data_IF_731353886903
#
_entry.id   IF_731353886903
#
_cell.length_a   1.000
_cell.length_b   1.000
_cell.length_c   1.000
_cell.angle_alpha   90.00
_cell.angle_beta   90.00
_cell.angle_gamma   90.00
#
_symmetry.space_group_name_H-M   'P 1'
#
loop_
_entity.id
_entity.type
_entity.pdbx_description
1 polymer ?
#
# COMPACT_ATOMS: atom_id res chain seq x y z
N UNK A 1 -14.50 -2.45 -9.77
CA UNK A 1 -13.29 -2.82 -9.48
C UNK A 1 -12.63 -2.38 -10.50
N UNK A 2 -11.62 -2.21 -10.94
CA UNK A 2 -10.83 -2.49 -12.46
C UNK A 2 -10.04 -3.85 -12.57
N UNK A 3 -10.15 -4.57 -13.50
CA UNK A 3 -9.47 -6.13 -13.66
C UNK A 3 -7.74 -6.14 -13.85
N UNK A 4 -7.43 -6.06 -12.52
CA UNK A 4 -5.90 -6.24 -12.26
C UNK A 4 -5.91 -7.75 -13.49
N UNK A 5 -5.11 -7.22 -14.63
CA UNK A 5 -4.42 -8.27 -15.50
C UNK A 5 -3.13 -8.58 -15.47
N UNK A 6 -2.70 -9.01 -14.63
CA UNK A 6 -1.12 -8.84 -13.63
C UNK A 6 -1.36 -10.46 -12.94
N UNK A 7 -2.02 -10.90 -13.22
CA UNK A 7 -1.98 -12.31 -12.29
C UNK A 7 -0.60 -13.40 -12.60
N UNK A 8 -0.35 -13.29 -13.89
CA UNK A 8 0.29 -14.12 -14.69
C UNK A 8 2.00 -14.02 -14.10
N UNK A 9 2.26 -13.17 -13.76
CA UNK A 9 3.89 -12.86 -13.50
C UNK A 9 4.18 -13.28 -11.61
N UNK A 10 3.34 -13.21 -10.74
CA UNK A 10 3.26 -12.87 -9.16
C UNK A 10 2.78 -14.61 -8.96
N UNK A 11 1.73 -15.34 -10.15
CA UNK A 11 1.74 -16.75 -9.81
C UNK A 11 3.16 -17.26 -10.03
N UNK A 12 4.29 -17.05 -10.80
CA UNK A 12 5.71 -17.85 -10.70
C UNK A 12 5.96 -17.67 -9.53
N UNK A 13 6.23 -16.66 -8.83
CA UNK A 13 6.82 -15.93 -7.26
C UNK A 13 5.98 -17.04 -6.09
N UNK A 14 4.58 -17.20 -6.47
CA UNK A 14 3.86 -17.95 -5.42
C UNK A 14 3.96 -19.21 -5.42
N UNK A 15 4.02 -19.51 -6.72
CA UNK A 15 4.29 -21.00 -6.82
C UNK A 15 5.59 -21.17 -6.11
N UNK A 16 6.75 -21.18 -6.83
CA UNK A 16 8.02 -20.81 -6.15
C UNK A 16 8.33 -20.87 -4.42
N UNK A 17 7.68 -19.86 -4.04
CA UNK A 17 7.57 -19.60 -2.34
C UNK A 17 6.98 -21.10 -1.80
N UNK A 18 5.71 -21.75 -2.30
CA UNK A 18 4.70 -22.68 -2.04
C UNK A 18 5.82 -23.96 -2.16
N UNK A 19 6.65 -23.92 -2.69
CA UNK A 19 7.60 -24.87 -3.05
C UNK A 19 9.02 -24.99 -2.14
N UNK A 20 9.27 -23.97 -1.78
CA UNK A 20 10.15 -24.25 -1.18
C UNK A 20 9.95 -24.37 0.64
N UNK A 21 8.59 -23.56 0.33
CA UNK A 21 8.13 -24.02 1.82
C UNK A 21 7.91 -26.10 1.79
N UNK A 22 6.90 -25.93 0.85
CA UNK A 22 7.22 -27.83 0.84
C UNK A 22 8.27 -28.99 0.82
N UNK A 23 9.21 -27.80 0.48
CA UNK A 23 10.97 -28.76 0.55
C UNK A 23 11.18 -28.82 2.42
N UNK A 24 10.93 -27.64 2.91
CA UNK A 24 11.62 -27.28 4.47
C UNK A 24 10.30 -28.22 5.48
N UNK A 25 9.51 -28.26 5.07
CA UNK A 25 8.37 -29.21 5.67
C UNK A 25 9.04 -30.83 5.14
N UNK A 26 9.21 -30.73 4.18
CA UNK A 26 9.61 -32.30 4.02
C UNK A 26 11.26 -32.70 4.71
N UNK A 27 12.04 -31.82 4.55
CA UNK A 27 13.15 -31.70 5.12
C UNK A 27 12.84 -31.89 6.87
N UNK A 28 12.25 -31.21 7.35
CA UNK A 28 11.44 -31.66 8.90
C UNK A 28 11.76 -32.63 9.68
N UNK A 29 10.08 -33.10 8.73
CA UNK A 29 9.86 -35.22 8.51
C UNK A 29 10.79 -35.87 8.36
N UNK A 30 12.08 -35.72 7.39
CA UNK A 30 13.13 -36.34 7.59
C UNK A 30 13.89 -36.23 8.73
N UNK A 31 14.23 -34.98 9.21
CA UNK A 31 15.07 -35.20 10.48
C UNK A 31 14.02 -35.53 11.23
N UNK A 32 12.91 -35.69 11.81
CA UNK A 32 12.10 -36.30 13.03
C UNK A 32 12.02 -37.62 13.17
N UNK A 33 12.29 -38.29 11.71
CA UNK A 33 12.48 -39.99 11.23
C UNK A 33 14.17 -40.17 11.07
N UNK A 34 14.91 -39.45 11.19
CA UNK A 34 16.09 -39.86 11.25
C UNK A 34 16.90 -40.70 11.63
N UNK A 35 17.13 -41.81 11.36
CA UNK A 35 17.97 -42.98 11.93
C UNK A 35 16.65 -44.31 12.77
N UNK A 36 15.89 -43.56 12.65
CA UNK A 36 14.42 -44.50 13.06
C UNK A 36 14.45 -45.96 12.69
N UNK A 37 14.60 -46.42 11.55
CA UNK A 37 14.64 -47.78 10.60
C UNK A 37 15.55 -47.94 10.42
N UNK A 38 16.79 -47.51 10.43
CA UNK A 38 18.16 -48.68 9.90
C UNK A 38 18.22 -48.12 8.26
N UNK A 39 17.71 -47.44 8.12
CA UNK A 39 17.53 -46.94 6.33
C UNK A 39 18.70 -45.75 6.05
N UNK A 40 19.86 -46.01 5.58
CA UNK A 40 20.53 -44.72 5.30
C UNK A 40 19.71 -43.48 4.85
N UNK A 41 19.77 -42.24 5.49
CA UNK A 41 18.75 -41.31 5.68
C UNK A 41 19.33 -40.44 4.72
N UNK A 42 20.92 -39.84 5.58
CA UNK A 42 21.65 -39.36 5.43
C UNK A 42 21.86 -38.56 3.88
N UNK A 43 21.67 -39.51 2.96
CA UNK A 43 21.90 -39.16 1.46
C UNK A 43 20.49 -38.66 0.91
N UNK A 44 19.41 -38.91 1.62
CA UNK A 44 18.57 -38.23 1.38
C UNK A 44 18.26 -36.88 1.86
N UNK A 45 18.97 -36.30 2.99
CA UNK A 45 18.81 -35.38 3.64
C UNK A 45 19.66 -34.23 2.93
N UNK A 46 20.96 -34.95 1.85
CA UNK A 46 22.06 -34.28 1.47
C UNK A 46 20.86 -33.37 0.15
N UNK A 47 20.42 -34.93 -0.07
CA UNK A 47 19.65 -33.96 -1.56
C UNK A 47 18.41 -32.66 -1.60
N UNK A 48 17.82 -33.20 -0.52
CA UNK A 48 16.80 -32.34 0.08
C UNK A 48 17.57 -30.85 0.35
N UNK A 49 18.52 -30.67 1.13
CA UNK A 49 19.24 -29.59 1.08
C UNK A 49 19.61 -28.69 -0.26
N UNK A 50 20.17 -29.45 -0.87
CA UNK A 50 20.79 -28.95 -2.22
C UNK A 50 19.63 -28.84 -2.53
N UNK A 51 18.42 -29.28 -2.72
CA UNK A 51 16.78 -28.77 -3.53
C UNK A 51 16.29 -27.70 -2.37
N UNK A 52 16.48 -27.64 -1.79
CA UNK A 52 16.13 -26.05 -0.92
C UNK A 52 17.01 -25.29 -1.02
N UNK A 53 18.19 -24.80 -1.61
CA UNK A 53 19.58 -24.36 -1.57
C UNK A 53 19.20 -23.59 -2.98
N UNK A 54 18.63 -24.90 -3.79
CA UNK A 54 18.49 -24.54 -5.73
C UNK A 54 17.03 -23.85 -5.53
N UNK A 55 15.92 -24.25 -4.93
CA UNK A 55 14.86 -23.20 -5.19
C UNK A 55 15.10 -21.70 -4.54
N UNK A 56 15.58 -21.77 -3.36
CA UNK A 56 16.06 -20.28 -2.84
C UNK A 56 16.93 -19.40 -3.68
N UNK A 57 17.99 -20.11 -4.29
CA UNK A 57 18.18 -19.31 -5.91
C UNK A 57 17.47 -18.97 -6.99
N UNK A 58 16.87 -19.89 -6.78
CA UNK A 58 15.37 -19.34 -8.18
C UNK A 58 14.68 -18.43 -7.74
N UNK A 59 14.59 -18.67 -6.41
CA UNK A 59 13.47 -16.88 -6.19
C UNK A 59 14.33 -15.95 -6.10
N UNK A 60 15.34 -15.89 -5.41
CA UNK A 60 16.39 -14.82 -6.26
C UNK A 60 16.98 -14.40 -7.10
N UNK A 61 16.72 -15.16 -8.42
CA UNK A 61 17.20 -14.95 -9.57
C UNK A 61 16.01 -13.93 -10.48
N UNK A 62 14.05 -14.98 -9.77
CA UNK A 62 13.64 -14.28 -10.96
C UNK A 62 12.61 -13.12 -9.65
N UNK A 63 13.18 -12.76 -8.75
CA UNK A 63 12.77 -11.32 -8.22
C UNK A 63 13.86 -10.19 -8.00
N UNK A 64 15.25 -10.42 -8.16
CA UNK A 64 16.06 -9.92 -8.75
C UNK A 64 16.22 -8.86 -9.43
N UNK A 65 16.45 -7.10 -9.06
CA UNK A 65 16.90 -6.10 -10.01
C UNK A 65 18.22 -6.19 -10.47
N UNK A 66 19.10 -7.13 -10.27
CA UNK A 66 20.25 -7.02 -11.06
C UNK A 66 20.24 -7.52 -12.27
N UNK A 67 21.01 -7.60 -13.24
CA UNK A 67 20.88 -7.62 -14.48
C UNK A 67 20.88 -9.45 -14.69
N UNK A 68 20.55 -10.38 -15.70
CA UNK A 68 20.60 -11.53 -15.52
C UNK A 68 19.48 -12.03 -17.17
N UNK A 69 19.77 -12.99 -17.36
CA UNK A 69 19.36 -13.67 -19.11
C UNK A 69 17.85 -14.44 -18.45
N UNK A 70 17.87 -14.25 -17.60
CA UNK A 70 16.05 -14.96 -17.16
C UNK A 70 14.77 -13.34 -17.16
N UNK A 71 13.38 -13.98 -17.63
CA UNK A 71 12.40 -13.02 -17.50
C UNK A 71 12.37 -12.90 -16.12
N UNK A 72 12.26 -11.52 -15.98
CA UNK A 72 12.11 -10.61 -14.35
C UNK A 72 10.91 -10.70 -14.06
N UNK A 73 10.24 -11.37 -12.98
CA UNK A 73 8.85 -10.75 -12.47
C UNK A 73 8.80 -9.37 -11.86
N UNK A 74 8.22 -8.72 -12.35
CA UNK A 74 7.57 -6.86 -11.81
C UNK A 74 7.04 -6.90 -10.86
N UNK A 75 7.18 -7.04 -9.70
CA UNK A 75 6.76 -6.99 -8.43
C UNK A 75 6.27 -5.59 -8.13
N UNK A 76 5.18 -5.11 -7.29
CA UNK A 76 4.50 -4.02 -7.20
C UNK A 76 5.31 -3.66 -5.81
N UNK A 77 5.44 -2.20 -5.80
CA UNK A 77 5.73 -1.54 -4.76
C UNK A 77 5.22 -1.55 -2.88
N UNK A 78 5.18 -2.05 -2.36
CA UNK A 78 5.12 -2.22 -0.98
C UNK A 78 5.05 -1.18 -0.16
N UNK A 79 4.51 -0.73 1.02
CA UNK A 79 4.45 0.14 1.80
C UNK A 79 5.27 -0.60 2.81
N UNK A 80 6.51 0.26 3.29
CA UNK A 80 7.16 -0.14 4.43
C UNK A 80 6.35 -0.71 5.96
N UNK A 81 5.17 0.23 6.30
CA UNK A 81 4.65 0.38 7.18
C UNK A 81 3.35 -1.35 7.45
N UNK A 82 3.20 -2.13 5.80
CA UNK A 82 2.79 -3.38 5.88
C UNK A 82 3.68 -4.11 6.66
N UNK A 83 4.83 -4.49 5.95
CA UNK A 83 5.65 -5.39 6.63
C UNK A 83 5.54 -5.35 8.34
N UNK A 84 5.58 -4.22 8.93
CA UNK A 84 5.33 -4.72 10.09
C UNK A 84 3.73 -5.18 10.40
N UNK A 85 2.77 -5.46 9.70
CA UNK A 85 1.54 -5.99 9.81
C UNK A 85 2.14 -7.69 10.09
N UNK A 86 2.67 -7.89 9.03
CA UNK A 86 3.25 -9.42 8.34
C UNK A 86 3.82 -9.78 9.72
N UNK A 87 5.04 -9.16 9.93
CA UNK A 87 6.02 -9.56 11.07
C UNK A 87 5.54 -9.81 12.25
N UNK A 88 4.14 -8.89 12.56
CA UNK A 88 3.81 -9.03 13.55
C UNK A 88 2.56 -10.29 14.06
N UNK A 89 2.43 -10.79 12.77
CA UNK A 89 1.75 -11.87 12.12
C UNK A 89 0.22 -11.07 12.25
N UNK A 90 -0.25 -10.31 11.98
CA UNK A 90 -1.75 -9.38 11.79
C UNK A 90 -1.95 -8.96 10.46
N UNK A 91 -3.04 -9.23 9.64
CA UNK A 91 -4.02 -9.21 8.68
C UNK A 91 -3.13 -8.02 8.15
N UNK A 92 -2.41 -7.83 6.34
CA UNK A 92 -2.24 -6.73 5.99
C UNK A 92 -3.25 -6.24 5.21
N UNK A 93 -4.40 -6.85 4.74
CA UNK A 93 -5.65 -6.30 4.44
C UNK A 93 -5.95 -5.29 5.37
N UNK A 94 -5.87 -5.52 6.95
CA UNK A 94 -5.91 -3.96 7.81
C UNK A 94 -5.78 -2.75 7.76
N UNK A 95 -4.15 -2.58 7.04
CA UNK A 95 -3.48 -1.56 6.79
C UNK A 95 -4.36 -1.26 5.34
N UNK A 96 -4.72 -1.61 4.33
CA UNK A 96 -5.45 -1.00 3.27
C UNK A 96 -6.75 -0.72 3.44
N UNK A 97 -7.52 -1.27 4.98
CA UNK A 97 -8.71 -0.62 5.32
C UNK A 97 -8.64 0.61 6.27
N UNK A 98 -8.09 0.78 6.87
CA UNK A 98 -7.22 1.74 7.69
C UNK A 98 -6.72 3.34 6.91
N UNK A 99 -5.72 2.64 5.65
CA UNK A 99 -5.52 3.95 4.41
C UNK A 99 -7.10 4.30 3.91
N UNK A 100 -7.86 3.89 3.65
CA UNK A 100 -8.51 3.91 3.03
C UNK A 100 -9.75 4.86 3.93
N UNK A 101 -9.94 4.26 5.44
CA UNK A 101 -10.65 5.30 6.43
C UNK A 101 -9.97 6.23 6.31
N UNK A 102 -8.84 6.34 6.72
CA UNK A 102 -7.95 7.63 6.96
C UNK A 102 -8.40 8.90 5.48
N UNK A 103 -7.68 8.18 4.47
CA UNK A 103 -8.17 9.07 3.90
C UNK A 103 -9.72 9.49 3.34
N UNK A 104 -10.57 8.86 3.60
CA UNK A 104 -11.56 9.25 3.98
C UNK A 104 -12.18 10.11 4.97
N UNK A 105 -11.57 9.86 6.48
CA UNK A 105 -11.55 11.13 6.95
C UNK A 105 -10.60 12.17 6.76
N UNK A 106 -9.62 12.39 6.29
CA UNK A 106 -8.81 13.50 6.47
C UNK A 106 -9.96 14.55 4.76
N UNK A 107 -10.15 13.54 3.28
CA UNK A 107 -11.28 14.44 2.67
C UNK A 107 -11.80 15.16 2.99
N UNK A 108 -13.02 14.47 3.96
CA UNK A 108 -14.42 14.74 4.81
C UNK A 108 -13.64 16.58 5.61
N UNK A 109 -13.09 16.17 6.23
CA UNK A 109 -12.36 16.86 7.20
C UNK A 109 -11.80 18.53 6.06
N UNK A 110 -10.81 18.41 5.41
CA UNK A 110 -10.42 18.95 4.12
C UNK A 110 -11.55 20.26 3.84
N UNK A 111 -12.66 19.19 3.39
CA UNK A 111 -13.89 19.37 2.93
C UNK A 111 -14.84 20.68 4.16
N UNK A 112 -14.86 20.01 4.75
CA UNK A 112 -15.26 20.82 6.13
C UNK A 112 -14.57 21.99 6.60
N UNK A 113 -13.46 21.99 6.52
CA UNK A 113 -12.73 23.21 6.41
C UNK A 113 -12.77 24.13 5.32
N UNK A 114 -12.80 23.74 4.60
CA UNK A 114 -12.67 24.68 2.66
C UNK A 114 -14.45 25.61 3.14
N UNK A 115 -15.49 24.57 3.71
CA UNK A 115 -16.76 25.30 3.68
C UNK A 115 -16.81 26.14 4.75
N UNK A 116 -16.11 25.61 5.69
CA UNK A 116 -15.97 26.97 7.12
C UNK A 116 -15.50 28.14 6.73
N UNK A 117 -13.94 27.93 6.05
CA UNK A 117 -12.99 29.22 5.80
C UNK A 117 -14.28 29.91 4.47
N UNK A 118 -14.82 29.55 3.68
CA UNK A 118 -15.85 29.88 3.10
C UNK A 118 -16.71 30.53 3.22
N UNK A 119 -17.45 29.93 4.40
CA UNK A 119 -18.09 31.42 5.07
C UNK A 119 -18.22 32.39 5.80
N UNK A 120 -16.57 31.74 6.52
CA UNK A 120 -15.76 33.06 7.28
C UNK A 120 -15.63 33.92 6.26
N UNK A 121 -14.69 33.83 5.27
CA UNK A 121 -14.93 34.84 4.32
C UNK A 121 -15.78 35.53 3.90
N UNK A 122 -17.21 34.97 3.44
CA UNK A 122 -18.44 35.79 3.28
C UNK A 122 -18.92 36.89 4.41
N UNK A 123 -19.20 36.30 5.78
CA UNK A 123 -19.52 36.98 6.90
C UNK A 123 -18.74 38.18 6.98
N UNK A 124 -16.89 37.89 6.97
CA UNK A 124 -16.26 38.69 6.89
C UNK A 124 -16.13 39.96 5.84
N UNK A 125 -16.67 39.79 4.45
CA UNK A 125 -16.71 40.67 3.47
C UNK A 125 -17.70 41.43 3.72
N UNK A 126 -19.19 40.92 4.12
CA UNK A 126 -20.32 41.67 4.48
C UNK A 126 -20.08 42.77 5.24
N UNK A 127 -19.34 42.14 6.81
CA UNK A 127 -18.58 43.27 7.66
C UNK A 127 -18.01 44.36 7.53
N UNK A 128 -16.94 43.99 6.58
CA UNK A 128 -16.26 44.91 5.91
C UNK A 128 -17.06 45.69 5.35
N UNK A 129 -17.60 45.59 4.26
CA UNK A 129 -18.68 46.53 3.62
C UNK A 129 -19.08 47.32 4.38
N UNK A 130 -19.79 47.17 5.59
CA UNK A 130 -20.70 47.84 6.42
C UNK A 130 -20.08 48.55 7.19
N UNK A 131 -18.67 48.38 7.33
CA UNK A 131 -17.83 48.89 8.17
C UNK A 131 -17.00 50.14 7.55
N UNK A 132 -16.82 49.93 6.51
CA UNK A 132 -16.06 50.40 5.20
C UNK A 132 -16.66 50.15 3.73
N UNK A 133 -17.42 51.29 3.40
CA UNK A 133 -18.63 51.47 2.54
C UNK A 133 -17.13 51.65 1.63
N UNK A 134 -16.03 52.57 1.41
CA UNK A 134 -14.78 52.68 0.37
C UNK A 134 -14.24 51.70 -0.01
N UNK A 135 -13.95 50.56 1.11
CA UNK A 135 -13.66 49.61 0.09
C UNK A 135 -14.37 48.62 -0.33
N UNK A 136 -15.64 48.99 -0.82
CA UNK A 136 -16.78 47.79 -1.29
C UNK A 136 -16.01 47.02 -2.38
N UNK A 137 -15.76 47.96 -3.75
CA UNK A 137 -15.07 47.71 -4.48
C UNK A 137 -13.54 46.46 -4.70
N UNK A 138 -12.99 46.80 -3.70
CA UNK A 138 -11.68 45.77 -3.82
C UNK A 138 -12.43 44.41 -2.58
N UNK A 139 -13.07 44.64 -1.64
CA UNK A 139 -13.44 43.35 -1.23
C UNK A 139 -14.54 43.06 -2.30
N UNK A 140 -15.18 43.50 -3.06
CA UNK A 140 -16.18 42.42 -4.01
C UNK A 140 -15.10 41.71 -4.80
N UNK A 141 -14.19 42.19 -5.76
CA UNK A 141 -13.05 41.79 -6.40
C UNK A 141 -12.05 40.43 -5.79
N UNK A 142 -11.44 40.97 -4.36
CA UNK A 142 -11.55 39.62 -3.45
C UNK A 142 -12.50 38.29 -3.72
N UNK A 143 -13.48 38.65 -3.20
CA UNK A 143 -14.47 37.58 -3.34
C UNK A 143 -14.64 36.87 -4.17
N UNK A 144 -14.35 37.63 -5.84
CA UNK A 144 -14.95 37.14 -7.24
C UNK A 144 -13.41 36.10 -7.38
N UNK A 145 -12.21 36.64 -7.19
CA UNK A 145 -10.70 35.62 -7.40
C UNK A 145 -10.74 34.87 -6.24
N UNK A 146 -10.99 34.40 -5.02
CA UNK A 146 -10.89 33.84 -4.18
C UNK A 146 -12.12 32.59 -4.24
N UNK A 147 -13.37 32.65 -5.29
CA UNK A 147 -14.30 31.52 -4.87
C UNK A 147 -15.75 31.81 -4.13
N UNK A 148 -15.97 33.28 -4.14
CA UNK A 148 -16.86 33.54 -3.46
C UNK A 148 -18.31 33.67 -4.16
N UNK A 149 -19.14 32.78 -3.73
CA UNK A 149 -20.04 32.10 -4.58
C UNK A 149 -21.34 33.15 -3.88
N UNK A 150 -20.75 33.99 -3.14
CA UNK A 150 -22.11 34.65 -2.59
C UNK A 150 -21.84 36.25 -3.13
N UNK A 151 -22.37 36.42 -4.44
CA UNK A 151 -22.14 38.32 -4.98
C UNK A 151 -22.64 38.70 -3.54
N UNK A 152 -22.32 39.80 -2.70
CA UNK A 152 -22.45 40.53 -2.36
C UNK A 152 -23.92 41.32 -2.82
N UNK A 153 -24.61 40.84 -2.06
CA UNK A 153 -26.55 40.88 -1.97
C UNK A 153 -26.26 42.84 -1.61
N UNK A 154 -27.09 43.55 -2.68
CA UNK A 154 -27.49 44.87 -2.29
C UNK A 154 -28.64 44.61 -1.79
N UNK A 155 -28.25 45.16 -0.52
CA UNK A 155 -29.49 45.06 0.26
C UNK A 155 -29.04 45.54 1.40
#
# INVERSE_FOLDING_TARGET
MAPVGGSSEHDVVEKQVKEIIQDLYQVMVQIQTYGTAGVPTAGVLEQQMIDVSSSLQKIHASTSTVPSNQPKVKLPSIPPELFKYVDSGRNPDIYTREFVELTRRGNQLMKGKEEAFGSFRDVLAQEMVKGMPECKEDVRRILEETGGRGGLVDG
#
